data_IF_566348233609
#
_entry.id   IF_566348233609
#
_cell.length_a   1.000
_cell.length_b   1.000
_cell.length_c   1.000
_cell.angle_alpha   90.00
_cell.angle_beta   90.00
_cell.angle_gamma   90.00
#
_symmetry.space_group_name_H-M   'P 1'
#
loop_
_entity.id
_entity.type
_entity.pdbx_description
1 polymer ?
#
# COMPACT_ATOMS: atom_id res chain seq x y z
N UNK A 1 -24.44 -30.76 28.90
CA UNK A 1 -23.44 -29.46 29.16
C UNK A 1 -22.58 -28.79 28.87
N UNK A 2 -21.53 -29.78 28.93
CA UNK A 2 -19.78 -29.72 28.22
C UNK A 2 -19.49 -29.32 26.70
N UNK A 3 -20.53 -30.17 26.09
CA UNK A 3 -20.72 -30.25 24.51
C UNK A 3 -21.29 -28.47 24.04
N UNK A 4 -21.78 -28.37 24.71
CA UNK A 4 -22.36 -27.28 24.23
C UNK A 4 -21.95 -25.69 24.32
N UNK A 5 -21.35 -25.71 25.00
CA UNK A 5 -20.20 -24.88 25.68
C UNK A 5 -19.21 -24.83 24.20
N UNK A 6 -18.44 -25.94 24.01
CA UNK A 6 -17.55 -26.24 23.32
C UNK A 6 -17.92 -26.08 21.52
N UNK A 7 -18.85 -26.28 21.17
CA UNK A 7 -19.75 -25.86 20.03
C UNK A 7 -19.91 -24.10 20.13
N UNK A 8 -20.30 -23.23 20.99
CA UNK A 8 -20.55 -21.80 21.09
C UNK A 8 -19.12 -21.38 20.80
N UNK A 9 -18.02 -21.65 21.55
CA UNK A 9 -16.85 -20.64 21.69
C UNK A 9 -16.38 -20.95 19.85
N UNK A 10 -16.64 -22.48 19.09
CA UNK A 10 -16.43 -22.42 17.76
C UNK A 10 -16.60 -21.45 16.79
N UNK A 11 -17.80 -21.03 17.11
CA UNK A 11 -18.78 -20.06 16.48
C UNK A 11 -18.13 -19.00 16.58
N UNK A 12 -18.02 -18.45 17.68
CA UNK A 12 -17.44 -17.21 18.06
C UNK A 12 -15.93 -16.64 17.51
N UNK A 13 -14.85 -17.54 17.82
CA UNK A 13 -13.51 -18.00 16.99
C UNK A 13 -13.61 -17.76 15.54
N UNK A 14 -14.87 -18.24 14.37
CA UNK A 14 -14.95 -17.88 13.08
C UNK A 14 -15.23 -16.88 12.94
N UNK A 15 -16.13 -15.81 13.50
CA UNK A 15 -16.84 -14.21 13.40
C UNK A 15 -15.93 -13.55 13.60
N UNK A 16 -14.88 -13.38 14.63
CA UNK A 16 -13.82 -12.28 14.86
C UNK A 16 -12.61 -12.33 13.36
N UNK A 17 -12.60 -13.68 12.74
CA UNK A 17 -11.91 -13.22 11.75
C UNK A 17 -12.18 -12.54 10.59
N UNK A 18 -13.32 -12.11 11.03
CA UNK A 18 -14.00 -11.07 9.82
C UNK A 18 -14.31 -10.11 9.90
N UNK A 19 -13.41 -9.18 11.64
CA UNK A 19 -13.58 -7.85 11.89
C UNK A 19 -12.45 -7.06 11.49
N UNK A 20 -11.53 -7.69 11.13
CA UNK A 20 -10.36 -6.83 10.76
C UNK A 20 -10.55 -6.43 9.19
N UNK A 21 -11.43 -6.73 8.51
CA UNK A 21 -11.56 -5.83 7.07
C UNK A 21 -11.47 -4.79 7.00
N UNK A 22 -12.03 -3.72 8.40
CA UNK A 22 -12.61 -2.18 8.10
C UNK A 22 -11.86 -1.00 8.53
N UNK A 23 -10.30 -1.35 9.03
CA UNK A 23 -9.82 -0.15 9.01
C UNK A 23 -9.56 0.24 7.83
N UNK A 24 -9.69 1.19 7.30
CA UNK A 24 -9.42 2.08 6.08
C UNK A 24 -7.70 2.32 6.16
N UNK A 25 -7.66 2.31 4.56
CA UNK A 25 -6.09 2.93 4.48
C UNK A 25 -5.38 4.16 5.36
N UNK A 26 -5.22 4.11 6.08
CA UNK A 26 -4.66 5.38 6.75
C UNK A 26 -3.51 5.83 6.28
N UNK A 27 -3.14 7.11 6.46
CA UNK A 27 -2.12 7.66 5.13
C UNK A 27 -0.58 7.80 5.54
N UNK A 28 -0.22 7.88 6.77
CA UNK A 28 0.86 7.78 7.63
C UNK A 28 1.51 6.21 7.90
N UNK A 29 0.62 5.30 7.66
CA UNK A 29 0.85 3.88 7.62
C UNK A 29 0.92 3.40 6.32
N UNK A 30 0.49 3.98 5.06
CA UNK A 30 0.84 3.62 3.98
C UNK A 30 2.11 4.73 3.39
N UNK A 31 2.00 5.46 4.01
CA UNK A 31 3.65 6.10 3.41
C UNK A 31 4.63 5.44 4.14
N UNK A 32 4.41 4.59 5.59
CA UNK A 32 5.54 4.56 5.91
C UNK A 32 5.81 2.89 5.17
N UNK A 33 4.99 2.00 5.30
CA UNK A 33 5.10 0.94 4.35
C UNK A 33 5.93 1.13 2.75
N UNK A 34 5.67 2.23 2.14
CA UNK A 34 6.40 2.45 0.77
C UNK A 34 7.45 2.92 1.10
N UNK A 35 7.85 3.63 2.11
CA UNK A 35 9.31 4.41 2.21
C UNK A 35 10.42 2.79 2.77
N UNK A 36 9.91 1.89 2.92
CA UNK A 36 10.88 0.49 3.22
C UNK A 36 11.28 -0.01 2.35
N UNK A 37 13.08 0.17 1.88
CA UNK A 37 13.65 -0.30 1.20
C UNK A 37 14.18 -1.70 1.48
N UNK A 38 13.60 -2.46 2.64
CA UNK A 38 14.30 -4.01 2.87
C UNK A 38 15.41 -4.02 2.63
N UNK A 39 16.55 -2.83 3.67
CA UNK A 39 17.75 -3.56 3.20
C UNK A 39 18.67 -2.59 2.41
N UNK A 40 17.91 -1.86 1.91
CA UNK A 40 19.69 -1.02 0.56
C UNK A 40 19.12 0.19 0.73
N UNK A 41 20.12 0.57 1.45
CA UNK A 41 20.70 2.04 1.99
C UNK A 41 21.13 2.51 1.00
N UNK A 42 20.23 4.03 1.34
CA UNK A 42 20.50 4.86 0.69
C UNK A 42 20.87 6.39 0.99
N UNK A 43 21.84 7.00 0.04
CA UNK A 43 22.03 8.27 0.75
C UNK A 43 21.14 9.19 0.67
N UNK A 44 21.38 10.48 1.52
CA UNK A 44 20.92 11.56 2.16
C UNK A 44 19.82 11.69 0.84
N UNK A 45 20.42 12.40 -0.21
CA UNK A 45 19.84 12.59 -1.70
C UNK A 45 18.54 11.89 -2.37
N UNK A 46 18.73 10.41 -2.01
CA UNK A 46 18.08 9.60 -2.92
C UNK A 46 17.28 9.37 -1.82
N UNK A 47 17.31 8.79 -0.70
CA UNK A 47 16.52 8.75 0.38
C UNK A 47 15.55 10.21 0.12
N UNK A 48 15.88 11.29 0.29
CA UNK A 48 14.93 12.46 -0.34
C UNK A 48 14.10 12.37 -1.57
N UNK A 49 15.03 11.63 -2.73
CA UNK A 49 13.73 11.71 -3.74
C UNK A 49 12.84 10.23 -3.40
N UNK A 50 13.35 9.26 -3.31
CA UNK A 50 12.44 7.81 -2.52
C UNK A 50 11.21 8.39 -1.85
N UNK A 51 11.39 9.40 -0.96
CA UNK A 51 10.28 9.59 -0.11
C UNK A 51 9.44 10.42 -0.21
N UNK A 52 9.95 11.71 -1.51
CA UNK A 52 9.23 12.77 -1.93
C UNK A 52 8.24 11.66 -2.92
N UNK A 53 8.91 10.90 -3.88
CA UNK A 53 7.74 10.22 -4.53
C UNK A 53 6.77 9.25 -4.18
N UNK A 54 7.39 8.58 -3.30
CA UNK A 54 6.35 8.09 -2.24
C UNK A 54 5.06 8.83 -1.28
N UNK A 55 5.34 9.94 -0.99
CA UNK A 55 4.40 11.32 -0.06
C UNK A 55 3.86 11.73 -1.46
N UNK A 56 4.34 12.08 -2.25
CA UNK A 56 3.78 12.22 -4.16
C UNK A 56 2.37 11.55 -4.50
N UNK A 57 3.00 9.82 -4.19
CA UNK A 57 1.91 8.86 -4.66
C UNK A 57 0.95 8.95 -3.60
N UNK A 58 1.30 9.05 -2.49
CA UNK A 58 0.09 8.92 -1.46
C UNK A 58 -1.21 9.65 -1.46
N UNK A 59 0.04 11.39 -1.72
CA UNK A 59 -1.11 12.43 -2.00
C UNK A 59 -2.16 11.90 -2.98
N UNK A 60 -1.67 11.73 -4.18
CA UNK A 60 -2.98 11.55 -4.98
C UNK A 60 -3.57 10.61 -5.27
N UNK A 61 -3.52 9.21 -4.38
CA UNK A 61 -4.17 8.05 -4.00
C UNK A 61 -4.88 8.81 -3.12
N UNK A 62 -5.05 8.83 -2.50
CA UNK A 62 -5.73 9.90 -1.84
C UNK A 62 -7.25 10.98 -2.26
N UNK A 63 -6.48 11.83 -2.90
CA UNK A 63 -7.84 12.72 -4.33
C UNK A 63 -8.00 11.83 -4.80
N UNK A 64 -7.79 10.69 -5.63
CA UNK A 64 -8.68 9.53 -6.24
C UNK A 64 -9.74 9.53 -5.69
N UNK A 65 -9.28 8.86 -4.33
CA UNK A 65 -10.78 8.28 -3.41
C UNK A 65 -11.62 9.20 -3.55
N UNK A 66 -11.35 10.45 -3.15
CA UNK A 66 -12.43 11.73 -2.77
C UNK A 66 -13.04 11.93 -4.17
N UNK A 67 -13.01 11.24 -5.66
CA UNK A 67 -13.64 11.91 -6.86
C UNK A 67 -14.78 11.04 -7.30
N UNK A 68 -15.09 10.26 -6.27
CA UNK A 68 -15.89 9.52 -6.48
C UNK A 68 -16.11 8.52 -7.77
N UNK A 69 -14.87 7.88 -8.48
CA UNK A 69 -15.32 7.27 -9.59
C UNK A 69 -15.44 6.20 -9.39
N UNK A 70 -15.69 5.24 -10.25
CA UNK A 70 -16.42 4.02 -10.79
C UNK A 70 -15.02 3.22 -10.15
N UNK A 71 -15.41 1.89 -10.09
CA UNK A 71 -14.29 1.33 -9.47
C UNK A 71 -12.97 0.92 -10.35
N UNK A 72 -13.50 0.49 -11.65
CA UNK A 72 -12.73 0.30 -13.01
C UNK A 72 -11.47 1.89 -12.81
N UNK A 73 -12.33 2.54 -12.69
CA UNK A 73 -11.34 3.74 -13.33
C UNK A 73 -10.48 3.80 -12.40
N UNK A 74 -11.18 4.21 -11.37
CA UNK A 74 -10.00 4.31 -9.66
C UNK A 74 -8.82 3.23 -9.50
N UNK A 75 -9.37 1.63 -10.55
CA UNK A 75 -8.19 1.07 -10.21
C UNK A 75 -7.20 1.65 -11.40
N UNK A 76 -7.17 1.82 -12.63
CA UNK A 76 -6.85 1.94 -13.40
C UNK A 76 -5.93 3.51 -13.27
N UNK A 77 -6.70 4.62 -12.59
CA UNK A 77 -5.90 5.87 -12.02
C UNK A 77 -4.26 5.16 -10.80
N UNK A 78 -5.33 4.41 -10.35
CA UNK A 78 -4.09 3.89 -8.77
C UNK A 78 -2.75 3.13 -9.67
N UNK A 79 -3.09 2.19 -10.66
CA UNK A 79 -2.05 1.44 -11.74
C UNK A 79 -1.12 2.92 -12.16
N UNK A 80 -1.57 3.60 -12.88
CA UNK A 80 -1.28 5.09 -13.37
C UNK A 80 0.05 5.76 -12.60
N UNK A 81 -0.38 5.39 -11.28
CA UNK A 81 0.15 6.56 -10.12
C UNK A 81 1.49 5.81 -9.82
N UNK A 82 0.89 3.90 -9.51
CA UNK A 82 2.49 3.46 -9.59
C UNK A 82 2.96 3.68 -10.37
N UNK A 83 2.90 3.18 -11.72
CA UNK A 83 3.59 3.45 -12.80
C UNK A 83 4.64 5.18 -13.10
N UNK A 84 3.41 6.10 -13.08
CA UNK A 84 4.25 6.98 -12.76
C UNK A 84 5.38 7.69 -11.74
N UNK A 85 5.51 6.87 -10.02
CA UNK A 85 6.18 6.78 -9.38
C UNK A 85 7.40 6.12 -9.63
N UNK A 86 7.06 5.04 -10.26
CA UNK A 86 8.48 4.15 -11.05
C UNK A 86 9.27 4.82 -12.02
N UNK A 87 8.78 5.25 -13.00
CA UNK A 87 9.25 6.30 -13.86
C UNK A 87 10.34 7.74 -13.28
N UNK A 88 9.51 8.03 -12.13
CA UNK A 88 10.23 9.27 -11.24
C UNK A 88 11.18 8.79 -10.25
N UNK A 89 11.32 7.39 -9.61
CA UNK A 89 12.07 6.80 -8.81
C UNK A 89 13.04 6.62 -10.44
N UNK A 90 13.16 5.91 -11.22
CA UNK A 90 13.98 5.72 -12.44
C UNK A 90 15.10 6.22 -12.50
N UNK A 91 14.44 7.86 -12.88
CA UNK A 91 15.05 8.84 -13.64
C UNK A 91 16.17 9.44 -11.94
N UNK A 92 15.24 9.55 -11.14
CA UNK A 92 15.94 10.49 -9.83
C UNK A 92 17.35 9.66 -8.95
N UNK A 93 16.84 8.19 -9.30
CA UNK A 93 17.96 7.77 -8.47
C UNK A 93 18.51 6.72 -9.53
N UNK A 94 18.70 6.52 -10.71
CA UNK A 94 19.32 6.06 -11.80
C UNK A 94 18.59 4.42 -11.99
N UNK A 95 18.32 3.81 -13.41
CA UNK A 95 17.97 2.12 -13.40
C UNK A 95 18.60 1.32 -12.55
N UNK A 96 19.84 1.07 -12.41
CA UNK A 96 20.90 0.14 -11.63
C UNK A 96 19.92 0.05 -9.80
N UNK A 97 20.24 1.46 -9.17
CA UNK A 97 19.76 1.60 -7.82
C UNK A 97 18.21 1.27 -8.14
N UNK A 98 16.88 2.01 -8.68
CA UNK A 98 16.07 1.52 -8.47
C UNK A 98 15.71 0.35 -8.93
N UNK A 99 16.73 -0.33 -9.56
CA UNK A 99 15.95 -1.87 -10.04
C UNK A 99 16.36 -2.76 -8.84
N UNK A 100 17.47 -2.48 -7.74
CA UNK A 100 17.85 -3.32 -6.76
C UNK A 100 16.86 -2.66 -5.93
N UNK A 101 16.13 -1.84 -5.69
CA UNK A 101 15.45 -1.30 -4.59
C UNK A 101 13.77 -2.08 -5.06
N UNK A 102 13.57 -1.73 -6.02
CA UNK A 102 12.21 -2.53 -6.81
C UNK A 102 12.09 -4.40 -6.61
N UNK A 103 13.53 -4.99 -7.11
CA UNK A 103 13.76 -6.12 -6.54
C UNK A 103 13.56 -6.93 -5.12
N UNK A 104 13.75 -5.61 -4.37
CA UNK A 104 13.14 -6.24 -2.79
C UNK A 104 12.70 -5.71 -2.81
N UNK A 105 11.26 -4.69 -3.19
CA UNK A 105 9.93 -4.06 -2.96
C UNK A 105 8.80 -4.28 -3.47
N UNK A 106 9.33 -5.24 -4.88
CA UNK A 106 8.19 -5.23 -6.05
C UNK A 106 7.26 -5.81 -5.04
N UNK A 107 7.15 -7.37 -4.26
CA UNK A 107 5.95 -8.29 -4.23
C UNK A 107 5.43 -7.58 -2.64
N UNK A 108 5.76 -6.72 -2.41
CA UNK A 108 4.72 -5.86 -1.38
C UNK A 108 4.18 -4.72 -2.13
N UNK A 109 4.74 -4.45 -2.89
CA UNK A 109 4.44 -2.99 -3.46
C UNK A 109 3.29 -3.65 -4.30
N UNK A 110 3.05 -4.84 -4.71
CA UNK A 110 1.77 -5.60 -5.11
C UNK A 110 1.11 -5.69 -4.51
N UNK A 111 1.17 -6.11 -3.33
CA UNK A 111 0.51 -6.63 -1.88
C UNK A 111 -0.38 -4.89 -2.22
N UNK A 112 0.19 -4.38 -1.93
CA UNK A 112 -0.29 -2.85 -1.21
C UNK A 112 -0.91 -2.50 -2.25
N UNK A 113 -0.50 -2.38 -3.67
CA UNK A 113 -1.76 -1.94 -4.96
C UNK A 113 -3.14 -2.99 -4.67
N UNK A 114 -2.72 -4.07 -4.23
CA UNK A 114 -4.23 -4.96 -3.96
C UNK A 114 -5.02 -4.38 -3.12
N UNK A 115 -4.57 -4.46 -1.91
CA UNK A 115 -5.30 -3.36 -0.57
C UNK A 115 -5.94 -2.27 -1.03
N UNK A 116 -4.85 -1.62 -1.80
CA UNK A 116 -5.78 -0.11 -2.20
C UNK A 116 -6.63 -0.22 -2.69
N UNK A 117 -6.59 -1.21 -3.83
CA UNK A 117 -7.70 -1.52 -4.81
C UNK A 117 -9.13 -2.14 -4.55
N UNK A 118 -8.88 -2.64 -3.36
CA UNK A 118 -10.21 -3.44 -2.27
C UNK A 118 -10.76 -2.71 -1.08
N UNK A 119 -9.65 -1.76 -0.42
CA UNK A 119 -10.12 -0.96 0.44
C UNK A 119 -10.70 0.57 0.12
N UNK A 120 -11.15 1.73 0.60
CA UNK A 120 -11.40 2.62 0.94
C UNK A 120 -10.12 3.49 2.08
N UNK A 121 -10.08 4.73 1.48
CA UNK A 121 -8.82 5.40 2.47
C UNK A 121 -9.37 5.88 3.52
N UNK A 122 -8.99 6.06 4.41
CA UNK A 122 -9.53 6.48 5.27
C UNK A 122 -8.44 7.96 5.72
N UNK A 123 -9.63 8.67 5.69
CA UNK A 123 -8.75 10.16 6.01
C UNK A 123 -7.83 9.98 7.56
#
# INVERSE_FOLDING_TARGET
>A
MKELIFKAILIIAFFISSISFAQGINKKSLLNELNKTYGIALSEDEKTYYENANNQLVLELFTIDEKNLSKEDRNKQIDKLFDKRDKTLTSSLGINKYSDIKAKTDEKIAQTIQKIKEAKMAP
#
